data_IF_805884002423
#
_entry.id   IF_805884002423
#
_cell.length_a   1.000
_cell.length_b   1.000
_cell.length_c   1.000
_cell.angle_alpha   90.00
_cell.angle_beta   90.00
_cell.angle_gamma   90.00
#
_symmetry.space_group_name_H-M   'P 1'
#
loop_
_entity.id
_entity.type
_entity.pdbx_description
1 polymer ?
#
# COMPACT_ATOMS: atom_id res chain seq x y z
N UNK A 1 17.76 6.02 14.15
CA UNK A 1 16.57 5.87 13.50
C UNK A 1 15.77 4.77 14.49
N UNK A 2 14.59 5.18 15.00
CA UNK A 2 14.14 4.00 16.00
C UNK A 2 14.06 2.57 15.70
N UNK A 3 14.67 1.62 15.97
CA UNK A 3 14.48 0.19 15.72
C UNK A 3 12.80 0.16 15.49
N UNK A 4 11.68 0.40 16.28
CA UNK A 4 10.51 0.40 16.34
C UNK A 4 9.57 0.88 14.77
N UNK A 5 10.38 1.93 14.44
CA UNK A 5 10.01 2.36 12.78
C UNK A 5 10.39 1.04 11.50
N UNK A 6 11.53 0.63 11.54
CA UNK A 6 12.34 -0.19 11.08
C UNK A 6 11.38 -0.90 10.63
N UNK A 7 10.76 -2.13 12.33
CA UNK A 7 9.86 -3.20 12.19
C UNK A 7 8.52 -3.36 11.52
N UNK A 8 8.22 -2.02 11.88
CA UNK A 8 6.81 -1.32 11.56
C UNK A 8 7.27 -1.15 9.92
N UNK A 9 7.84 -0.99 9.02
CA UNK A 9 7.94 -0.83 7.73
C UNK A 9 8.54 -2.44 7.23
N UNK A 10 8.80 -3.15 7.26
CA UNK A 10 9.13 -4.19 7.38
C UNK A 10 7.96 -4.74 7.26
N UNK A 11 7.10 -4.79 8.52
CA UNK A 11 6.09 -5.56 8.20
C UNK A 11 4.44 -5.11 7.28
N UNK A 12 5.02 -3.47 6.78
CA UNK A 12 4.47 -3.15 5.59
C UNK A 12 4.63 -3.18 4.60
N UNK A 13 6.04 -3.76 4.21
CA UNK A 13 6.05 -4.72 3.26
C UNK A 13 6.26 -5.96 3.08
N UNK A 14 6.12 -6.68 3.93
CA UNK A 14 5.65 -8.43 4.20
C UNK A 14 4.76 -8.06 3.64
N UNK A 15 3.54 -7.70 4.23
CA UNK A 15 2.07 -7.28 4.03
C UNK A 15 2.03 -7.22 2.65
N UNK A 16 2.53 -6.00 1.81
CA UNK A 16 2.27 -5.69 0.51
C UNK A 16 2.84 -7.14 -0.30
N UNK A 17 4.06 -7.22 -0.20
CA UNK A 17 4.06 -8.25 -0.53
C UNK A 17 3.35 -9.77 -0.83
N UNK A 18 2.96 -10.15 0.45
CA UNK A 18 1.57 -10.89 0.69
C UNK A 18 0.38 -10.76 -0.27
N UNK A 19 0.15 -9.34 0.05
CA UNK A 19 -1.02 -8.82 -0.77
C UNK A 19 -0.93 -9.10 -2.49
N UNK A 20 0.85 -9.23 -3.07
CA UNK A 20 0.44 -9.01 -4.33
C UNK A 20 0.54 -10.48 -4.81
N UNK A 21 0.85 -11.14 -3.83
CA UNK A 21 1.32 -12.70 -3.88
C UNK A 21 -0.42 -13.15 -4.07
N UNK A 22 -1.28 -13.00 -3.12
CA UNK A 22 -2.74 -13.54 -3.28
C UNK A 22 -3.26 -12.74 -4.84
N UNK A 23 -3.05 -11.64 -5.14
CA UNK A 23 -3.62 -11.16 -6.22
C UNK A 23 -3.13 -12.39 -7.58
N UNK A 24 -2.39 -12.95 -7.28
CA UNK A 24 -1.60 -13.94 -8.57
C UNK A 24 -2.56 -15.45 -7.93
N UNK A 25 -4.08 -15.50 -7.91
CA UNK A 25 -4.60 -16.32 -7.49
C UNK A 25 -4.55 -17.82 -8.92
N UNK A 26 -5.17 -17.18 -9.82
CA UNK A 26 -4.47 -18.55 -10.49
C UNK A 26 -3.07 -19.34 -10.76
N UNK A 27 -2.21 -18.45 -10.36
CA UNK A 27 -0.80 -19.13 -10.28
C UNK A 27 -0.79 -19.83 -8.91
N UNK A 28 -0.68 -19.04 -7.92
CA UNK A 28 -0.97 -19.62 -6.43
C UNK A 28 -1.88 -20.69 -6.20
N UNK A 29 -3.08 -20.72 -6.86
CA UNK A 29 -4.04 -22.03 -6.61
C UNK A 29 -4.35 -21.73 -5.27
N UNK A 30 -5.77 -22.68 -4.94
CA UNK A 30 -6.84 -21.62 -4.31
C UNK A 30 -6.34 -22.02 -2.60
N UNK A 31 -5.72 -23.44 -2.72
CA UNK A 31 -4.84 -23.89 -0.83
C UNK A 31 -3.79 -22.60 -0.49
N UNK A 32 -2.70 -22.60 -1.87
CA UNK A 32 -1.74 -21.39 -1.30
C UNK A 32 -2.43 -20.29 -1.37
N UNK A 33 -3.32 -19.93 -1.75
CA UNK A 33 -3.85 -18.59 -1.71
C UNK A 33 -4.33 -18.36 -0.30
N UNK A 34 -5.17 -19.18 0.00
CA UNK A 34 -5.82 -19.26 1.40
C UNK A 34 -4.61 -19.43 2.43
N UNK A 35 -3.55 -20.33 2.51
CA UNK A 35 -2.45 -20.01 3.85
C UNK A 35 -1.71 -18.73 3.86
N UNK A 36 -1.59 -17.91 2.03
CA UNK A 36 -0.77 -16.45 2.11
C UNK A 36 -1.77 -15.79 3.06
N UNK A 37 -3.11 -15.88 2.33
CA UNK A 37 -4.39 -14.89 3.30
C UNK A 37 -4.56 -15.19 4.89
N UNK A 38 -4.16 -16.14 5.30
CA UNK A 38 -4.14 -16.55 6.77
C UNK A 38 -2.99 -16.27 7.10
N UNK A 39 -1.66 -16.06 6.44
CA UNK A 39 -0.56 -15.22 7.15
C UNK A 39 -0.50 -13.82 6.93
N UNK A 40 -1.20 -13.27 5.88
CA UNK A 40 -1.62 -11.76 5.75
C UNK A 40 -2.08 -11.60 7.33
N UNK A 41 -3.31 -11.56 7.07
CA UNK A 41 -4.22 -11.23 8.40
C UNK A 41 -3.83 -11.41 10.40
N UNK A 42 -2.50 -12.66 10.50
CA UNK A 42 -1.89 -12.63 11.08
C UNK A 42 -1.02 -11.46 11.49
N UNK A 43 0.03 -11.39 10.20
CA UNK A 43 0.59 -10.09 10.10
C UNK A 43 0.14 -8.84 10.58
N UNK A 44 -1.08 -8.49 9.71
CA UNK A 44 -2.36 -7.31 10.32
C UNK A 44 -2.62 -7.27 11.21
N UNK A 45 -3.58 -8.40 11.88
CA UNK A 45 -3.69 -8.44 13.58
C UNK A 45 -2.77 -7.94 14.29
N UNK A 46 -1.00 -8.65 14.26
CA UNK A 46 0.19 -8.66 15.19
C UNK A 46 0.48 -7.10 14.95
N UNK A 47 0.25 -6.37 13.76
CA UNK A 47 0.68 -5.22 13.65
C UNK A 47 -0.30 -3.89 14.14
N UNK A 48 -1.28 -4.54 13.83
CA UNK A 48 -2.22 -3.90 14.76
C UNK A 48 -2.23 -3.94 16.55
N UNK A 49 -2.11 -4.71 16.87
CA UNK A 49 -2.08 -4.74 18.54
C UNK A 49 -0.73 -4.03 18.71
N UNK A 50 0.51 -4.44 17.81
CA UNK A 50 1.77 -3.71 18.16
C UNK A 50 1.72 -2.24 18.36
N UNK A 51 0.89 -1.69 17.25
CA UNK A 51 0.37 -0.14 17.36
C UNK A 51 -1.30 0.42 18.20
N UNK A 52 -1.22 -0.20 19.05
CA UNK A 52 -2.62 0.16 19.55
C UNK A 52 -2.86 1.03 20.10
N UNK A 53 -1.27 1.70 20.66
CA UNK A 53 -0.93 2.28 21.37
C UNK A 53 -1.11 4.22 20.62
N UNK A 54 -1.20 3.87 19.49
CA UNK A 54 -1.16 5.50 18.40
C UNK A 54 -2.60 5.27 18.31
N UNK A 55 -3.74 4.61 18.70
CA UNK A 55 -5.02 5.00 18.70
C UNK A 55 -5.53 6.01 19.53
N UNK A 56 -5.06 5.76 20.38
CA UNK A 56 -5.29 6.46 21.98
C UNK A 56 -4.40 8.25 21.43
N UNK A 57 -3.57 7.96 20.80
CA UNK A 57 -2.65 9.66 20.47
C UNK A 57 -3.15 10.29 19.74
N UNK A 58 -3.89 9.44 18.56
CA UNK A 58 -4.53 10.62 17.54
C UNK A 58 -5.35 11.29 17.70
N UNK A 59 -6.33 10.57 19.15
CA UNK A 59 -7.41 11.35 19.55
C UNK A 59 -6.70 12.91 20.04
N UNK A 60 -5.64 13.03 20.32
CA UNK A 60 -4.66 13.97 20.52
C UNK A 60 -4.13 15.29 20.16
N UNK A 61 -3.95 16.39 20.34
CA UNK A 61 -3.82 17.35 19.46
C UNK A 61 -4.60 17.96 18.32
N UNK A 62 -3.98 19.25 17.66
CA UNK A 62 -4.27 19.84 16.33
C UNK A 62 -3.82 18.76 15.21
N UNK A 63 -5.36 19.18 14.48
CA UNK A 63 -5.25 18.44 13.25
C UNK A 63 -4.90 19.21 12.07
N UNK A 64 -3.62 18.65 11.50
CA UNK A 64 -3.89 19.52 9.92
C UNK A 64 -4.30 18.52 8.73
N UNK A 65 -4.41 19.11 7.85
CA UNK A 65 -4.56 18.46 6.82
C UNK A 65 -3.95 17.26 6.29
N UNK A 66 -2.78 17.41 6.47
CA UNK A 66 -2.14 15.97 6.27
C UNK A 66 -2.25 14.87 7.77
N UNK A 67 -2.33 15.11 8.66
CA UNK A 67 -2.81 14.34 9.73
C UNK A 67 -4.44 13.58 9.76
N UNK A 68 -5.16 14.19 8.93
CA UNK A 68 -6.86 13.85 8.55
C UNK A 68 -6.87 13.04 7.29
N UNK A 69 -5.66 13.27 6.06
CA UNK A 69 -5.75 11.92 5.16
C UNK A 69 -5.03 10.96 5.99
N UNK A 70 -4.14 10.77 6.57
CA UNK A 70 -3.71 9.85 7.65
C UNK A 70 -4.63 8.97 8.28
N UNK A 71 -5.23 9.70 9.01
CA UNK A 71 -6.49 8.98 10.07
C UNK A 71 -7.55 8.30 8.94
N UNK A 72 -8.09 9.18 7.70
CA UNK A 72 -8.96 9.21 6.64
C UNK A 72 -8.27 7.40 6.64
N UNK A 73 -7.26 7.44 5.57
CA UNK A 73 -6.53 6.20 5.14
C UNK A 73 -6.05 4.93 6.01
N UNK A 74 -5.82 5.22 7.41
CA UNK A 74 -6.16 3.93 8.55
C UNK A 74 -7.76 3.40 8.48
N UNK A 75 -8.14 3.95 8.93
CA UNK A 75 -9.88 3.76 8.89
C UNK A 75 -10.36 3.43 7.53
N UNK A 76 -10.15 3.80 6.85
CA UNK A 76 -10.58 3.46 5.27
C UNK A 76 -9.61 1.80 5.17
N UNK A 77 -8.63 1.36 5.64
CA UNK A 77 -7.74 0.18 5.45
C UNK A 77 -8.36 -0.70 6.64
N UNK A 78 -8.56 0.09 7.84
CA UNK A 78 -9.05 -1.22 8.55
C UNK A 78 -10.51 -2.08 8.07
N UNK A 79 -11.12 -0.66 7.61
CA UNK A 79 -12.47 -1.46 7.08
C UNK A 79 -12.27 -1.91 5.83
N UNK A 80 -11.51 -1.99 4.89
CA UNK A 80 -11.52 -3.10 4.13
C UNK A 80 -10.54 -4.41 3.98
N UNK A 81 -9.84 -3.98 5.11
CA UNK A 81 -9.10 -5.58 5.77
C UNK A 81 -9.72 -6.22 6.85
N UNK A 82 -11.41 -5.92 7.03
CA UNK A 82 -12.83 -6.55 8.21
C UNK A 82 -13.31 -7.20 6.94
N UNK A 83 -13.49 -6.13 5.90
CA UNK A 83 -14.03 -6.99 4.86
C UNK A 83 -13.74 -8.03 4.48
N UNK A 84 -12.31 -7.71 3.53
CA UNK A 84 -11.27 -8.63 3.21
C UNK A 84 -10.97 -10.28 4.12
N UNK A 85 -11.54 -9.77 5.49
CA UNK A 85 -11.22 -11.18 6.32
C UNK A 85 -12.08 -11.79 6.13
N UNK A 86 -13.77 -11.27 6.42
CA UNK A 86 -14.87 -11.94 6.72
C UNK A 86 -15.07 -12.25 5.06
N UNK A 87 -14.83 -11.90 3.98
CA UNK A 87 -14.97 -12.06 2.60
C UNK A 87 -14.52 -13.63 2.61
N UNK A 88 -13.05 -13.75 2.62
CA UNK A 88 -11.75 -15.00 2.50
C UNK A 88 -12.62 -16.35 3.43
N UNK A 89 -13.01 -15.85 5.23
CA UNK A 89 -13.60 -17.07 5.75
C UNK A 89 -14.91 -17.45 4.95
N UNK A 90 -15.73 -16.66 4.18
CA UNK A 90 -17.03 -16.74 3.61
C UNK A 90 -16.99 -17.39 2.18
N UNK A 91 -15.66 -17.29 1.74
CA UNK A 91 -15.50 -18.45 0.29
C UNK A 91 -14.60 -19.16 0.40
N UNK A 92 -14.08 -19.43 1.57
CA UNK A 92 -12.73 -20.73 1.72
C UNK A 92 -13.23 -21.82 1.63
N UNK A 93 -12.71 -22.52 0.70
CA UNK A 93 -12.66 -24.21 0.04
C UNK A 93 -12.14 -25.08 0.45
N UNK A 94 -10.74 -24.72 1.42
CA UNK A 94 -9.44 -25.97 2.12
C UNK A 94 -9.38 -25.42 3.29
N UNK A 95 -9.07 -24.46 4.06
CA UNK A 95 -8.89 -24.06 5.44
C UNK A 95 -10.60 -24.02 5.89
N UNK A 96 -11.27 -23.37 5.63
CA UNK A 96 -11.99 -22.99 7.01
C UNK A 96 -13.81 -23.55 5.95
N UNK A 97 -13.66 -24.54 5.40
CA UNK A 97 -14.98 -25.27 4.68
C UNK A 97 -16.18 -25.58 5.45
N UNK A 98 -16.15 -25.22 6.57
CA UNK A 98 -16.96 -25.01 8.07
C UNK A 98 -17.99 -23.82 8.35
N UNK A 99 -17.34 -22.73 8.16
CA UNK A 99 -17.80 -21.18 7.98
C UNK A 99 -18.05 -21.19 5.91
N UNK A 100 -17.73 -21.96 5.36
CA UNK A 100 -17.68 -21.34 4.20
C UNK A 100 -19.52 -21.22 3.43
N UNK A 101 -19.99 -20.18 2.94
CA UNK A 101 -21.09 -20.22 2.07
C UNK A 101 -21.07 -20.79 1.00
N UNK A 102 -22.30 -21.89 0.47
CA UNK A 102 -22.41 -22.45 -0.68
C UNK A 102 -22.97 -21.67 -1.23
N UNK A 103 -22.40 -21.81 -2.85
CA UNK A 103 -22.77 -20.78 -3.87
C UNK A 103 -22.63 -19.37 -3.59
N UNK A 104 -21.20 -18.68 -3.06
CA UNK A 104 -20.77 -17.42 -2.54
C UNK A 104 -20.47 -16.83 -4.09
N UNK A 105 -21.02 -16.67 -4.85
CA UNK A 105 -20.46 -15.35 -5.99
C UNK A 105 -20.30 -14.25 -5.61
N UNK A 106 -21.31 -13.63 -5.25
CA UNK A 106 -21.49 -12.32 -4.83
C UNK A 106 -20.04 -11.96 -3.56
N UNK A 107 -20.18 -12.96 -3.11
CA UNK A 107 -18.72 -12.85 -1.97
C UNK A 107 -17.30 -12.51 -2.87
N UNK A 108 -17.33 -13.58 -3.82
CA UNK A 108 -16.13 -13.58 -4.54
C UNK A 108 -16.06 -12.42 -5.26
N UNK A 109 -16.99 -11.88 -5.70
CA UNK A 109 -16.86 -10.37 -6.70
C UNK A 109 -16.45 -8.98 -5.46
N UNK A 110 -16.96 -9.42 -3.91
CA UNK A 110 -16.98 -8.29 -2.96
C UNK A 110 -15.27 -8.35 -2.64
N UNK A 111 -14.66 -9.67 -2.87
CA UNK A 111 -13.32 -10.23 -2.38
C UNK A 111 -12.50 -9.35 -3.05
N UNK A 112 -12.50 -9.90 -4.68
CA UNK A 112 -12.14 -9.29 -5.43
C UNK A 112 -11.92 -7.42 -5.73
N UNK A 113 -12.63 -7.17 -5.65
CA UNK A 113 -13.09 -5.94 -5.30
C UNK A 113 -12.54 -4.71 -4.35
N UNK A 114 -12.71 -5.79 -3.17
CA UNK A 114 -11.73 -5.46 -1.86
C UNK A 114 -10.42 -5.13 -1.82
N UNK A 115 -9.79 -6.11 -2.47
CA UNK A 115 -8.70 -6.73 -2.73
C UNK A 115 -7.53 -5.66 -3.71
N UNK A 116 -8.22 -4.90 -4.43
CA UNK A 116 -7.38 -4.22 -5.56
C UNK A 116 -7.52 -2.67 -4.69
N UNK A 117 -8.66 -2.26 -4.20
CA UNK A 117 -8.87 -1.18 -3.30
C UNK A 117 -8.25 -1.58 -1.94
N UNK A 118 -7.46 -2.63 -1.75
CA UNK A 118 -6.87 -3.02 -0.57
C UNK A 118 -5.57 -2.30 -1.04
N UNK A 119 -5.22 -2.71 -2.09
CA UNK A 119 -3.86 -2.61 -3.00
C UNK A 119 -3.63 -1.31 -3.28
N UNK A 120 -4.57 -0.19 -3.16
CA UNK A 120 -4.77 0.87 -3.52
C UNK A 120 -4.30 1.52 -2.26
N UNK A 121 -5.62 1.68 -1.11
CA UNK A 121 -5.61 1.90 -0.08
C UNK A 121 -3.76 1.43 0.72
N UNK A 122 -3.49 0.22 0.42
CA UNK A 122 -1.76 0.11 1.19
C UNK A 122 -0.67 1.43 0.72
N UNK A 123 -0.83 1.65 -0.90
CA UNK A 123 -0.23 2.21 -1.60
C UNK A 123 0.13 3.44 -1.15
N UNK A 124 -1.14 4.31 -1.32
CA UNK A 124 -1.25 5.35 -0.71
C UNK A 124 -0.80 5.44 1.37
N UNK A 125 -1.15 4.63 2.05
CA UNK A 125 -0.56 4.58 3.25
C UNK A 125 1.38 4.06 3.40
N UNK A 126 1.54 3.73 2.26
CA UNK A 126 3.48 3.51 2.27
C UNK A 126 4.05 4.98 1.56
N UNK A 127 2.87 5.90 0.68
CA UNK A 127 3.35 6.70 0.55
C UNK A 127 3.41 7.90 1.51
N UNK A 128 2.46 7.65 2.30
CA UNK A 128 2.06 8.55 3.74
C UNK A 128 4.47 8.53 4.24
N UNK A 129 4.44 7.40 4.51
CA UNK A 129 5.78 7.11 5.56
C UNK A 129 6.89 7.09 4.41
N UNK A 130 6.77 7.82 3.42
CA UNK A 130 7.99 7.88 2.20
C UNK A 130 9.38 8.90 2.72
N UNK A 131 9.19 9.40 3.95
CA UNK A 131 10.50 9.73 4.72
C UNK A 131 10.78 8.89 5.20
N UNK A 132 10.16 7.55 5.86
CA UNK A 132 11.00 6.52 6.58
C UNK A 132 11.55 5.63 5.41
N UNK A 133 10.94 5.30 4.33
CA UNK A 133 11.57 4.50 3.47
C UNK A 133 12.81 4.83 2.29
N UNK A 134 12.95 6.50 2.42
CA UNK A 134 14.10 7.03 2.20
C UNK A 134 15.24 7.04 3.08
N UNK A 135 14.78 7.51 4.48
CA UNK A 135 15.82 6.89 5.23
C UNK A 135 16.31 5.66 5.67
N UNK A 136 15.33 4.60 5.12
CA UNK A 136 15.48 2.97 5.76
C UNK A 136 16.74 2.95 4.02
N UNK A 137 16.42 3.33 3.12
CA UNK A 137 17.12 3.22 2.01
C UNK A 137 18.52 3.39 1.95
N UNK A 138 18.52 5.26 2.63
CA UNK A 138 19.96 5.50 3.03
C UNK A 138 20.73 4.28 4.01
N UNK A 139 20.06 3.70 4.94
CA UNK A 139 20.69 3.52 5.92
C UNK A 139 21.00 2.09 5.45
N UNK A 140 20.35 1.46 3.92
CA UNK A 140 21.22 -0.12 3.57
C UNK A 140 21.87 0.07 2.68
N UNK A 141 21.99 1.83 1.97
CA UNK A 141 22.79 1.97 0.45
C UNK A 141 24.43 2.63 1.73
N UNK A 142 24.50 2.68 2.86
CA UNK A 142 25.19 3.56 3.43
C UNK A 142 25.92 4.74 3.06
N UNK A 143 24.75 5.79 3.04
CA UNK A 143 24.55 7.14 2.19
C UNK A 143 24.14 7.67 3.59
N UNK A 144 25.29 8.25 3.85
CA UNK A 144 25.92 8.80 5.22
C UNK A 144 25.51 10.57 4.98
N UNK A 145 26.16 10.84 3.87
CA UNK A 145 25.80 12.08 3.48
C UNK A 145 25.00 12.56 2.30
N UNK A 146 24.59 14.22 2.42
CA UNK A 146 23.56 14.67 1.11
C UNK A 146 24.27 14.73 -0.06
N UNK A 147 24.42 13.68 -0.93
CA UNK A 147 25.08 13.11 -1.91
C UNK A 147 23.94 13.64 -2.84
N UNK A 148 24.33 14.94 -3.69
CA UNK A 148 23.41 15.34 -5.04
C UNK A 148 23.04 14.54 -5.85
N UNK A 149 23.98 13.25 -6.37
CA UNK A 149 24.32 12.85 -7.23
C UNK A 149 23.14 11.28 -6.67
N UNK A 150 23.49 10.85 -5.35
CA UNK A 150 22.98 9.85 -5.12
C UNK A 150 21.29 10.52 -4.88
N UNK A 151 20.82 11.25 -4.63
CA UNK A 151 19.42 11.73 -4.43
C UNK A 151 19.44 12.01 -6.15
N UNK A 152 19.85 12.55 -6.86
CA UNK A 152 19.47 12.29 -8.33
C UNK A 152 19.08 11.30 -8.80
N UNK A 153 19.75 10.17 -8.92
CA UNK A 153 19.76 8.67 -8.62
C UNK A 153 18.09 8.43 -8.99
N UNK A 154 17.65 8.56 -7.07
CA UNK A 154 16.85 8.12 -5.81
C UNK A 154 15.64 8.55 -6.85
N UNK A 155 15.62 10.05 -7.75
CA UNK A 155 14.52 10.53 -7.93
C UNK A 155 14.27 10.32 -9.52
N UNK A 156 15.51 9.62 -10.63
CA UNK A 156 15.11 9.04 -11.68
C UNK A 156 14.72 7.35 -11.49
N UNK A 157 15.49 7.03 -10.10
CA UNK A 157 14.81 5.46 -10.23
C UNK A 157 12.86 5.53 -10.00
N UNK A 158 12.58 6.48 -8.99
CA UNK A 158 11.22 6.81 -8.47
C UNK A 158 10.46 7.33 -10.03
N UNK A 159 11.11 8.43 -10.57
CA UNK A 159 10.71 8.73 -12.42
C UNK A 159 10.65 7.77 -12.90
N UNK A 160 10.90 6.56 -12.86
CA UNK A 160 11.55 5.58 -14.06
C UNK A 160 9.94 4.28 -13.11
N UNK A 161 10.40 3.95 -12.24
CA UNK A 161 8.96 3.07 -11.38
C UNK A 161 7.67 3.75 -11.70
N UNK A 162 7.59 4.87 -11.66
CA UNK A 162 5.98 5.68 -11.81
C UNK A 162 6.12 5.68 -13.71
N UNK A 163 6.84 6.30 -14.31
CA UNK A 163 6.61 5.56 -16.01
C UNK A 163 6.14 4.35 -16.44
N UNK A 164 7.00 3.29 -15.90
CA UNK A 164 6.39 1.80 -15.65
C UNK A 164 4.80 1.77 -15.14
N UNK A 165 4.72 2.24 -14.08
CA UNK A 165 3.59 2.19 -13.47
C UNK A 165 2.31 2.53 -14.00
N UNK A 166 2.84 3.48 -14.56
CA UNK A 166 1.44 4.18 -15.75
C UNK A 166 1.44 3.36 -17.29
N UNK A 167 2.08 2.37 -17.39
CA UNK A 167 2.46 1.48 -18.64
C UNK A 167 1.31 0.13 -17.81
N UNK A 168 1.92 0.02 -16.86
CA UNK A 168 1.22 -1.19 -15.93
C UNK A 168 -0.60 -0.92 -15.49
N UNK A 169 -0.33 0.51 -15.50
CA UNK A 169 -1.82 0.82 -15.04
C UNK A 169 -2.87 0.51 -16.11
N UNK A 170 -2.52 0.51 -17.14
CA UNK A 170 -3.27 0.28 -18.13
C UNK A 170 -3.22 -1.60 -18.81
N UNK A 171 -1.88 -1.40 -19.03
CA UNK A 171 -1.72 -3.32 -19.32
C UNK A 171 -2.17 -4.18 -18.26
N UNK A 172 -2.75 -3.68 -16.75
CA UNK A 172 -3.02 -4.60 -15.56
C UNK A 172 -4.71 -4.54 -15.73
N UNK A 173 -4.90 -3.45 -16.77
CA UNK A 173 -6.51 -2.57 -16.16
C UNK A 173 -6.80 -2.49 -15.42
N UNK A 174 -6.04 -1.89 -14.40
CA UNK A 174 -5.84 -1.68 -12.74
C UNK A 174 -7.51 -0.06 -12.53
N UNK A 175 -7.14 0.20 -13.17
CA UNK A 175 -8.49 1.55 -13.07
C UNK A 175 -9.90 0.57 -13.17
N UNK A 176 -10.29 -0.57 -14.51
CA UNK A 176 -11.65 -1.16 -14.31
C UNK A 176 -11.56 -1.81 -13.19
N UNK A 177 -11.25 -2.79 -12.58
CA UNK A 177 -10.78 -2.92 -11.32
C UNK A 177 -11.51 -2.55 -10.19
N UNK A 178 -10.99 -1.66 -10.09
CA UNK A 178 -11.44 -0.77 -8.87
C UNK A 178 -12.54 -0.08 -9.21
N UNK A 179 -13.36 -0.06 -10.59
CA UNK A 179 -14.87 0.10 -10.26
C UNK A 179 -16.06 -0.70 -11.04
N UNK A 180 -15.18 -2.09 -10.15
CA UNK A 180 -15.98 -3.46 -10.64
C UNK A 180 -16.38 -3.25 -11.83
N UNK A 181 -15.56 -2.97 -12.67
CA UNK A 181 -16.07 -3.48 -14.26
C UNK A 181 -15.43 -4.68 -14.52
N UNK A 182 -16.66 -5.69 -15.02
CA UNK A 182 -16.76 -7.05 -15.51
C UNK A 182 -14.95 -7.04 -16.80
N UNK A 183 -13.86 -6.94 -16.16
CA UNK A 183 -12.68 -7.55 -17.15
C UNK A 183 -12.04 -9.17 -16.72
N UNK A 184 -12.83 -10.18 -17.66
CA UNK A 184 -11.94 -11.09 -17.19
C UNK A 184 -10.66 -11.04 -17.67
N UNK A 185 -9.94 -10.22 -17.88
CA UNK A 185 -8.72 -9.57 -18.19
C UNK A 185 -7.64 -10.24 -17.38
N UNK A 186 -7.38 -11.32 -17.30
CA UNK A 186 -6.69 -12.20 -16.04
C UNK A 186 -4.79 -12.59 -16.86
N UNK A 187 -4.65 -11.38 -15.86
CA UNK A 187 -2.95 -12.29 -16.90
C UNK A 187 -2.08 -13.33 -17.01
N UNK A 188 -1.53 -13.23 -18.24
CA UNK A 188 -1.34 -15.14 -18.18
C UNK A 188 0.28 -15.14 -17.96
N UNK A 189 -0.04 -16.19 -17.13
CA UNK A 189 1.15 -16.59 -16.19
C UNK A 189 2.18 -17.08 -17.23
N UNK A 190 1.82 -18.18 -18.19
CA UNK A 190 2.68 -18.71 -19.00
C UNK A 190 3.55 -17.95 -19.83
N UNK A 191 3.20 -16.64 -19.82
CA UNK A 191 3.70 -15.78 -20.65
C UNK A 191 4.65 -15.07 -19.99
N UNK A 192 4.43 -14.48 -18.80
CA UNK A 192 5.47 -13.89 -17.99
C UNK A 192 4.80 -13.54 -16.29
N UNK A 193 5.07 -15.05 -15.50
CA UNK A 193 5.14 -14.40 -14.02
C UNK A 193 5.72 -13.56 -13.79
N UNK A 194 6.78 -13.30 -13.38
CA UNK A 194 7.76 -12.04 -13.02
C UNK A 194 7.15 -10.64 -13.67
N UNK A 195 6.50 -10.90 -14.74
CA UNK A 195 6.01 -9.33 -15.41
C UNK A 195 5.06 -9.12 -14.32
N UNK A 196 3.44 -9.74 -14.10
CA UNK A 196 2.83 -9.80 -12.95
C UNK A 196 3.01 -8.74 -11.89
N UNK A 197 4.46 -9.68 -11.24
CA UNK A 197 4.76 -8.80 -9.99
C UNK A 197 5.53 -7.40 -10.26
N UNK A 198 6.09 -7.38 -11.13
CA UNK A 198 6.68 -6.22 -11.46
C UNK A 198 5.66 -5.37 -12.30
N UNK A 199 4.34 -5.30 -12.86
CA UNK A 199 3.65 -4.63 -12.99
C UNK A 199 2.80 -3.77 -11.85
N UNK A 200 2.43 -4.78 -11.02
CA UNK A 200 1.46 -4.23 -9.84
C UNK A 200 2.85 -3.80 -8.72
N UNK A 201 3.88 -3.80 -8.52
CA UNK A 201 4.99 -3.38 -7.73
C UNK A 201 5.50 -1.81 -8.31
N UNK A 202 5.36 -1.62 -10.06
CA UNK A 202 5.36 -0.56 -10.74
C UNK A 202 4.14 0.58 -9.90
N UNK A 203 2.73 -0.43 -10.00
CA UNK A 203 1.54 0.53 -9.37
C UNK A 203 1.57 0.75 -8.56
N UNK A 204 2.01 -0.05 -7.25
CA UNK A 204 2.17 0.88 -6.01
C UNK A 204 3.60 1.61 -5.80
N UNK A 205 4.60 1.31 -6.45
CA UNK A 205 5.43 2.51 -6.66
C UNK A 205 5.00 3.83 -7.28
N UNK A 206 4.24 3.84 -8.01
CA UNK A 206 3.61 4.66 -8.72
C UNK A 206 2.66 6.08 -7.51
N UNK A 207 1.89 4.94 -7.21
CA UNK A 207 0.98 5.32 -6.14
C UNK A 207 1.14 5.69 -4.57
N UNK A 208 2.41 5.19 -4.55
CA UNK A 208 2.94 5.59 -3.00
C UNK A 208 4.07 7.52 -3.50
N UNK A 209 4.47 7.23 -5.09
CA UNK A 209 5.27 8.64 -4.96
C UNK A 209 4.34 9.56 -5.75
N UNK A 210 2.84 9.42 -6.37
CA UNK A 210 2.16 10.00 -6.13
C UNK A 210 1.40 10.74 -5.54
N UNK A 211 0.80 10.15 -3.61
CA UNK A 211 0.87 10.11 -2.72
C UNK A 211 1.74 11.01 -1.89
N UNK A 212 3.15 10.59 -1.51
CA UNK A 212 3.91 11.40 -1.14
C UNK A 212 4.39 12.68 -2.03
N UNK A 213 4.30 13.04 -3.17
CA UNK A 213 4.41 14.24 -3.72
C UNK A 213 3.47 15.72 -3.69
N UNK A 214 1.71 14.74 -3.65
CA UNK A 214 0.44 15.72 -3.28
C UNK A 214 1.07 15.98 -1.94
N UNK A 215 1.22 15.19 -0.86
CA UNK A 215 1.10 15.51 0.71
C UNK A 215 2.53 16.63 0.64
N UNK A 216 3.10 16.72 0.11
CA UNK A 216 4.84 17.70 -0.12
C UNK A 216 4.16 19.09 -0.83
N UNK A 217 3.22 18.82 -1.48
CA UNK A 217 2.92 19.88 -1.83
C UNK A 217 1.65 21.01 -0.90
N UNK A 218 0.47 19.76 -0.52
CA UNK A 218 -0.39 20.34 0.35
C UNK A 218 0.64 21.14 1.49
N UNK A 219 2.02 20.51 2.55
CA UNK A 219 2.75 20.81 3.47
C UNK A 219 3.81 22.20 2.89
N UNK A 220 3.75 22.29 1.57
CA UNK A 220 4.46 23.60 0.78
C UNK A 220 3.89 24.63 0.97
N UNK A 221 2.45 24.85 0.35
CA UNK A 221 1.67 25.49 0.52
C UNK A 221 1.00 26.27 1.82
N UNK A 222 1.23 25.12 2.71
CA UNK A 222 1.26 25.86 3.90
C UNK A 222 2.14 26.32 4.98
N UNK A 223 2.73 26.90 4.33
CA UNK A 223 4.48 28.00 5.04
C UNK A 223 3.30 29.24 5.02
N UNK A 224 3.32 29.39 6.22
CA UNK A 224 2.90 31.85 6.16
C UNK A 224 4.52 31.84 5.47
N UNK A 225 4.37 32.49 4.41
CA UNK A 225 5.40 33.57 3.78
C UNK A 225 5.46 34.39 5.64
N UNK A 226 6.57 34.29 5.65
CA UNK A 226 7.11 35.16 6.83
C UNK A 226 7.33 37.00 6.13
N UNK A 227 6.52 37.34 5.75
CA UNK A 227 6.94 38.78 5.22
C UNK A 227 8.20 39.41 6.24
N UNK A 228 9.48 39.47 6.25
CA UNK A 228 10.72 39.73 6.48
C UNK A 228 10.46 41.08 6.25
N UNK A 229 9.82 42.09 7.34
CA UNK A 229 9.97 42.98 7.14
C UNK A 229 11.14 43.43 7.79
N UNK A 230 12.07 43.84 6.54
CA UNK A 230 13.11 44.69 6.90
C UNK A 230 13.31 46.09 7.45
N UNK A 231 13.23 46.28 9.03
CA UNK A 231 13.41 47.34 9.08
C UNK A 231 14.47 48.17 8.89
N UNK A 232 14.75 49.53 8.25
CA UNK A 232 15.71 50.45 7.94
C UNK A 232 15.49 51.07 9.04
N UNK A 233 17.23 51.02 9.87
CA UNK A 233 17.42 52.21 10.64
C UNK A 233 18.73 52.12 10.61
#
# INVERSE_FOLDING_TARGET
MNLMLRFRLLLDFVALSLIIACLAYWWLENFAHEVFGTVLFTLVIGHNVFNRLWYGRVARGKYDGVRWLNIITIAVLKLVMTIMMVTSVLISRDLFTFLALDGAFAMREVHMFAAYWLLFIVSVHLGTRWGVIMNTCRAVFGIRDANPVCTRSLRLAATAVSLWGIKSWAEMTFGSKLVLTYSLDMWDFNESTLGFFLNYGAIVGLLAAATHYTLAFIRGGARPTVKTTISSK
#
